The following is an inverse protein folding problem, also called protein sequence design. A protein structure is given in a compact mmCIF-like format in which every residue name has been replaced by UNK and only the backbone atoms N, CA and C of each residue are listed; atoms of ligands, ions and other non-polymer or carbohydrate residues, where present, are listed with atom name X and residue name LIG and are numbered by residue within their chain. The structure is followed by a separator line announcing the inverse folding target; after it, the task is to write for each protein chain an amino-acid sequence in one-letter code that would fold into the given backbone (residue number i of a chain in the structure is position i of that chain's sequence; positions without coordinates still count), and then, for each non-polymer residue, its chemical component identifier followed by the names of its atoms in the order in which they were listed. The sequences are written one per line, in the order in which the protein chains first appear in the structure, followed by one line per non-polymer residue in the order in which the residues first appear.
data_IF_375703448029
#
_entry.id   IF_375703448029
#
_cell.length_a   1.000
_cell.length_b   1.000
_cell.length_c   1.000
_cell.angle_alpha   90.00
_cell.angle_beta   90.00
_cell.angle_gamma   90.00
#
_symmetry.space_group_name_H-M   'P 1'
#
loop_
_entity.id
_entity.type
_entity.pdbx_description
1 polymer ?
#
# COMPACT_ATOMS: atom_id res chain seq x y z
N UNK A 1 -70.43 -2.23 3.46
CA UNK A 1 -70.32 -0.58 2.87
C UNK A 1 -68.88 -0.65 2.12
N UNK A 2 -69.12 -0.23 1.19
CA UNK A 2 -68.10 0.00 0.30
C UNK A 2 -67.65 1.63 0.46
N UNK A 3 -66.90 1.71 -0.27
CA UNK A 3 -66.24 3.27 -0.94
C UNK A 3 -65.02 2.93 -1.32
N UNK A 4 -64.76 2.82 -2.53
CA UNK A 4 -63.70 3.15 -3.43
C UNK A 4 -62.98 4.62 -3.76
N UNK A 5 -61.99 4.82 -3.39
CA UNK A 5 -60.91 5.65 -4.10
C UNK A 5 -60.33 5.55 -4.95
N UNK A 6 -60.44 5.87 -6.68
CA UNK A 6 -59.47 5.63 -7.18
C UNK A 6 -58.20 6.98 -7.37
N UNK A 7 -56.84 6.35 -7.14
CA UNK A 7 -55.79 7.42 -7.22
C UNK A 7 -55.47 7.51 -8.73
N UNK A 8 -55.41 8.54 -9.15
CA UNK A 8 -55.43 9.14 -10.52
C UNK A 8 -53.77 8.42 -10.85
N UNK A 9 -53.18 8.04 -11.63
CA UNK A 9 -52.07 7.95 -12.23
C UNK A 9 -51.46 9.32 -13.20
N UNK A 10 -50.31 10.16 -12.12
CA UNK A 10 -49.94 10.86 -13.00
C UNK A 10 -48.68 10.63 -14.26
N UNK A 11 -49.03 10.61 -15.27
CA UNK A 11 -47.63 10.25 -15.82
C UNK A 11 -46.97 11.22 -16.07
N UNK A 12 -45.64 11.09 -15.44
CA UNK A 12 -44.30 12.12 -15.86
C UNK A 12 -43.85 11.74 -17.01
N UNK A 13 -43.75 12.32 -17.94
CA UNK A 13 -43.21 12.40 -19.34
C UNK A 13 -41.34 12.75 -18.56
N UNK A 14 -40.69 11.88 -18.65
CA UNK A 14 -39.01 12.03 -18.52
C UNK A 14 -38.81 11.98 -20.02
N UNK A 15 -37.84 13.50 -19.74
CA UNK A 15 -37.00 13.78 -20.49
C UNK A 15 -35.84 13.15 -20.66
N UNK A 16 -35.65 12.33 -22.03
CA UNK A 16 -34.69 12.27 -22.21
C UNK A 16 -33.09 12.11 -22.49
N UNK A 17 -32.12 12.59 -21.86
CA UNK A 17 -31.13 13.20 -21.79
C UNK A 17 -30.19 12.01 -22.44
N UNK A 18 -29.87 12.66 -23.89
CA UNK A 18 -28.97 11.88 -24.78
C UNK A 18 -27.72 11.26 -24.26
N UNK A 19 -27.05 10.47 -25.15
CA UNK A 19 -25.74 10.21 -24.06
C UNK A 19 -24.65 11.16 -24.61
N UNK A 20 -24.01 11.17 -22.90
CA UNK A 20 -22.88 12.21 -23.13
C UNK A 20 -21.94 11.63 -24.07
N UNK A 21 -21.01 12.11 -25.26
CA UNK A 21 -20.24 11.71 -26.03
C UNK A 21 -19.30 12.15 -24.88
N UNK A 22 -18.49 11.58 -24.68
CA UNK A 22 -16.84 11.10 -24.40
C UNK A 22 -16.27 11.52 -25.73
N UNK A 23 -15.76 12.96 -26.03
CA UNK A 23 -14.77 13.05 -27.24
C UNK A 23 -13.63 12.50 -26.67
N UNK A 24 -13.19 11.21 -26.58
CA UNK A 24 -11.63 10.79 -27.07
C UNK A 24 -10.76 11.74 -27.96
N UNK A 25 -9.88 12.44 -27.10
CA UNK A 25 -9.12 13.42 -27.87
C UNK A 25 -7.95 12.57 -28.44
N UNK A 26 -8.93 11.77 -30.09
CA UNK A 26 -7.32 11.68 -30.96
C UNK A 26 -5.97 12.19 -31.05
N UNK A 27 -5.23 12.14 -30.25
CA UNK A 27 -4.17 12.84 -30.74
C UNK A 27 -3.59 12.40 -32.43
N UNK A 28 -4.48 13.92 -33.17
CA UNK A 28 -3.97 13.38 -34.30
C UNK A 28 -2.86 13.21 -34.93
N UNK A 29 -1.84 12.41 -35.12
CA UNK A 29 -0.30 12.21 -36.18
C UNK A 29 -0.41 13.10 -36.97
N UNK A 30 -0.04 14.09 -36.70
CA UNK A 30 0.41 15.15 -38.03
C UNK A 30 1.65 14.23 -38.81
N UNK A 31 0.85 13.54 -39.74
CA UNK A 31 2.06 12.85 -40.90
C UNK A 31 1.97 14.12 -41.79
N UNK A 32 3.25 15.35 -41.74
CA UNK A 32 3.14 16.16 -42.25
C UNK A 32 3.78 15.47 -43.40
N UNK A 33 2.47 15.19 -44.53
CA UNK A 33 2.72 15.42 -46.30
C UNK A 33 4.28 16.63 -46.83
N UNK A 34 5.54 15.62 -46.72
CA UNK A 34 6.71 16.43 -47.20
C UNK A 34 6.39 17.34 -48.64
N UNK A 35 5.97 18.36 -48.73
CA UNK A 35 5.95 19.61 -49.96
C UNK A 35 7.33 19.87 -50.24
N UNK A 36 8.08 20.28 -51.33
CA UNK A 36 9.18 20.42 -51.86
C UNK A 36 9.47 21.83 -51.95
N UNK A 37 10.33 22.29 -50.58
CA UNK A 37 11.13 23.23 -50.34
C UNK A 37 11.06 23.59 -48.56
N UNK A 38 10.32 23.19 -47.98
CA UNK A 38 10.17 23.17 -46.44
C UNK A 38 11.93 22.30 -45.65
N UNK A 39 12.69 23.43 -45.34
CA UNK A 39 14.16 23.18 -44.41
C UNK A 39 13.31 22.48 -43.21
N UNK A 40 13.22 21.13 -43.47
CA UNK A 40 12.89 20.98 -41.85
C UNK A 40 14.10 21.15 -40.98
N UNK A 41 13.29 22.41 -40.07
CA UNK A 41 14.24 22.41 -38.76
C UNK A 41 13.92 20.83 -37.87
N UNK A 42 14.97 20.59 -37.46
CA UNK A 42 14.58 19.26 -36.35
C UNK A 42 13.88 20.18 -34.94
N UNK A 43 13.01 19.96 -34.46
CA UNK A 43 12.25 20.80 -33.82
C UNK A 43 12.27 20.81 -32.48
N UNK A 44 12.77 19.58 -31.82
CA UNK A 44 13.42 19.65 -30.59
C UNK A 44 14.22 18.06 -30.64
N UNK A 45 15.41 18.00 -30.60
CA UNK A 45 15.94 16.91 -29.91
C UNK A 45 15.88 16.52 -28.37
N UNK A 46 15.36 15.90 -27.45
CA UNK A 46 15.26 15.06 -26.66
C UNK A 46 16.47 14.39 -26.58
N UNK A 47 17.17 14.42 -25.04
CA UNK A 47 18.50 14.11 -24.75
C UNK A 47 17.87 13.59 -23.16
N UNK A 48 18.38 12.25 -22.98
CA UNK A 48 18.36 11.85 -21.46
C UNK A 48 19.17 11.63 -21.43
N UNK A 49 20.72 11.79 -21.71
CA UNK A 49 22.19 11.52 -21.34
C UNK A 49 22.32 12.53 -20.40
N UNK A 50 21.97 13.74 -20.26
CA UNK A 50 22.14 14.51 -18.92
C UNK A 50 21.42 14.38 -17.65
N UNK A 51 20.34 13.97 -17.66
CA UNK A 51 19.78 13.04 -16.65
C UNK A 51 20.34 12.48 -15.65
N UNK A 52 20.92 11.26 -15.83
CA UNK A 52 22.27 11.12 -14.83
C UNK A 52 22.43 11.41 -14.21
N UNK A 53 23.19 13.35 -14.44
CA UNK A 53 23.83 14.19 -13.51
C UNK A 53 22.92 14.12 -12.41
N UNK A 54 21.52 14.48 -12.70
CA UNK A 54 20.24 15.46 -12.27
C UNK A 54 19.82 14.32 -11.23
N UNK A 55 19.78 12.67 -11.80
CA UNK A 55 19.62 11.88 -10.98
C UNK A 55 20.41 11.33 -9.56
N UNK A 56 21.59 11.87 -9.94
CA UNK A 56 22.75 11.69 -9.06
C UNK A 56 22.27 13.19 -7.71
N UNK A 57 22.14 13.88 -7.91
CA UNK A 57 21.18 14.70 -6.72
C UNK A 57 20.10 14.35 -6.12
N UNK A 58 19.26 13.29 -6.92
CA UNK A 58 18.06 12.98 -6.10
C UNK A 58 18.14 12.14 -5.23
N UNK A 59 18.00 12.69 -3.55
CA UNK A 59 18.69 11.49 -2.83
C UNK A 59 17.40 10.46 -2.48
N UNK A 60 18.48 9.18 -1.90
CA UNK A 60 17.54 7.62 -2.26
C UNK A 60 16.06 7.81 -1.58
N UNK A 61 15.54 7.20 -2.05
CA UNK A 61 14.05 6.76 -1.51
C UNK A 61 14.41 6.00 -0.19
N UNK A 62 15.24 5.45 -0.28
CA UNK A 62 15.25 4.03 0.72
C UNK A 62 16.93 4.16 1.11
N UNK A 63 17.41 3.82 2.33
CA UNK A 63 18.67 3.40 2.86
C UNK A 63 19.44 2.44 2.19
N UNK A 64 20.19 2.66 1.33
CA UNK A 64 20.95 0.96 0.89
C UNK A 64 20.49 -0.27 1.85
N UNK A 65 20.79 -0.99 0.79
CA UNK A 65 20.29 -3.07 1.38
C UNK A 65 22.19 -3.16 2.05
N UNK A 66 21.58 -3.28 3.54
CA UNK A 66 22.91 -3.65 4.68
C UNK A 66 23.92 -4.82 3.53
N UNK A 67 24.82 -5.41 3.53
CA UNK A 67 25.94 -5.89 3.08
C UNK A 67 25.45 -7.16 3.57
N UNK A 68 25.09 -8.37 3.16
CA UNK A 68 25.32 -9.87 3.68
C UNK A 68 26.57 -10.19 4.51
N UNK A 69 26.35 -10.58 5.40
CA UNK A 69 27.09 -11.21 6.78
C UNK A 69 26.77 -12.62 6.75
N UNK A 70 28.21 -13.21 7.25
CA UNK A 70 28.09 -14.64 7.31
C UNK A 70 27.28 -15.37 8.48
N UNK A 71 27.15 -14.19 9.17
CA UNK A 71 26.53 -14.57 10.74
C UNK A 71 25.83 -13.36 11.13
N UNK A 72 25.67 -13.13 12.88
CA UNK A 72 24.19 -12.65 13.12
C UNK A 72 25.09 -11.23 12.74
N UNK A 73 24.54 -9.91 12.82
CA UNK A 73 24.59 -8.60 12.81
C UNK A 73 24.98 -7.71 14.35
N UNK A 74 26.26 -7.33 14.30
CA UNK A 74 26.14 -7.20 15.63
C UNK A 74 24.92 -6.11 16.33
N UNK A 75 23.91 -5.47 15.85
CA UNK A 75 22.72 -4.82 15.80
C UNK A 75 21.86 -5.77 16.21
N UNK A 76 22.05 -7.14 16.07
CA UNK A 76 20.94 -8.29 16.38
C UNK A 76 19.91 -7.93 15.37
N UNK A 77 20.37 -7.20 13.98
CA UNK A 77 19.47 -7.30 13.07
C UNK A 77 19.59 -8.53 12.27
N UNK A 78 18.14 -9.02 11.53
CA UNK A 78 18.02 -10.02 10.83
C UNK A 78 17.12 -9.44 9.65
N UNK A 79 17.99 -10.12 8.60
CA UNK A 79 17.49 -9.88 6.80
C UNK A 79 16.36 -10.73 6.31
N UNK A 80 15.72 -10.28 5.86
CA UNK A 80 14.42 -10.85 5.07
C UNK A 80 14.94 -11.85 4.34
N UNK A 81 13.56 -13.23 4.73
CA UNK A 81 14.24 -13.96 3.69
C UNK A 81 14.26 -13.94 2.11
N UNK A 82 15.00 -14.46 1.80
CA UNK A 82 14.87 -14.30 0.15
C UNK A 82 14.39 -14.47 -0.68
N UNK A 83 12.56 -15.90 -0.36
CA UNK A 83 11.84 -15.57 -0.77
C UNK A 83 10.81 -15.35 -0.18
N UNK A 84 9.68 -14.60 -0.48
CA UNK A 84 8.58 -14.11 0.04
C UNK A 84 7.97 -15.65 0.98
N UNK A 85 7.47 -15.28 1.94
CA UNK A 85 6.47 -16.66 2.84
C UNK A 85 5.71 -16.60 1.76
N UNK A 86 4.83 -18.10 1.63
CA UNK A 86 3.88 -18.58 0.98
C UNK A 86 2.78 -17.81 2.18
N UNK A 87 2.04 -17.02 2.24
CA UNK A 87 1.28 -16.38 3.08
C UNK A 87 0.23 -15.59 2.67
N UNK A 88 -1.38 -15.60 2.33
CA UNK A 88 -2.69 -14.75 2.42
C UNK A 88 -1.89 -13.02 2.31
N UNK A 89 -0.73 -12.58 3.17
CA UNK A 89 -0.21 -11.28 3.52
C UNK A 89 0.99 -11.23 3.24
N UNK A 90 1.46 -10.09 3.16
CA UNK A 90 2.99 -9.36 2.61
C UNK A 90 3.33 -8.37 4.22
N UNK A 91 4.50 -8.54 5.00
CA UNK A 91 4.58 -7.16 5.01
C UNK A 91 6.19 -6.59 4.95
N UNK A 92 5.83 -5.27 4.12
CA UNK A 92 6.92 -4.16 3.77
C UNK A 92 7.43 -4.46 4.55
N UNK A 93 9.15 -4.23 4.68
CA UNK A 93 9.65 -3.99 5.90
C UNK A 93 9.81 -2.06 5.55
N UNK A 94 10.70 -1.04 6.97
CA UNK A 94 10.57 0.14 6.76
C UNK A 94 11.88 0.33 5.38
N UNK A 95 11.62 1.68 5.66
CA UNK A 95 12.87 2.45 4.61
C UNK A 95 13.98 2.23 5.41
N UNK A 96 14.36 1.71 6.48
CA UNK A 96 15.34 1.22 7.35
C UNK A 96 15.42 0.03 7.43
N UNK A 97 15.02 -0.84 7.00
CA UNK A 97 14.76 -2.24 6.34
C UNK A 97 14.53 -3.13 8.12
N UNK A 98 13.91 -2.31 8.55
CA UNK A 98 13.62 -2.73 10.31
C UNK A 98 12.20 -3.64 9.42
N UNK A 99 11.82 -4.72 10.34
CA UNK A 99 10.29 -4.83 10.59
C UNK A 99 8.97 -3.62 11.24
N UNK A 100 7.84 -3.66 10.47
CA UNK A 100 7.71 -1.91 10.81
C UNK A 100 6.70 -2.21 11.95
N UNK A 101 7.15 -2.94 13.42
CA UNK A 101 6.22 -2.99 14.20
C UNK A 101 6.72 -1.71 15.23
N UNK A 102 6.00 -1.01 16.06
CA UNK A 102 6.03 0.12 16.68
C UNK A 102 5.18 -0.16 18.07
N UNK A 103 5.77 0.87 19.04
CA UNK A 103 4.46 0.76 20.45
C UNK A 103 4.04 2.30 20.03
N UNK A 104 2.53 2.29 20.61
CA UNK A 104 2.01 3.52 20.73
C UNK A 104 1.44 3.94 22.12
N UNK A 105 1.70 4.74 22.79
CA UNK A 105 0.56 5.51 24.16
C UNK A 105 0.14 6.22 23.92
N UNK A 106 -1.38 5.99 23.71
CA UNK A 106 -2.79 6.72 23.87
C UNK A 106 -3.08 6.95 25.31
N UNK A 107 -3.65 8.41 25.50
CA UNK A 107 -4.34 8.54 26.73
C UNK A 107 -3.54 8.38 28.12
N UNK A 108 -2.59 8.98 28.02
CA UNK A 108 -1.86 8.81 29.03
C UNK A 108 -0.98 7.43 29.64
N UNK A 109 -1.36 6.46 29.70
CA UNK A 109 -0.86 5.30 29.83
C UNK A 109 -1.43 3.83 29.09
N UNK A 110 -2.38 4.01 28.09
CA UNK A 110 -2.68 3.25 27.44
C UNK A 110 -1.56 2.66 26.16
N UNK A 111 -0.88 1.52 26.28
CA UNK A 111 0.23 0.81 25.36
C UNK A 111 -0.50 0.12 24.37
N UNK A 112 -0.20 0.28 23.08
CA UNK A 112 -0.59 -0.55 22.15
C UNK A 112 0.88 -0.75 21.05
N UNK A 113 0.59 -1.91 20.41
CA UNK A 113 1.52 -2.43 19.61
C UNK A 113 0.91 -1.77 18.43
N UNK A 114 1.52 -1.59 17.24
CA UNK A 114 0.93 -1.91 15.69
C UNK A 114 1.73 -2.31 15.01
N UNK A 115 1.69 -3.18 13.93
CA UNK A 115 2.04 -3.79 12.98
C UNK A 115 1.44 -3.08 11.52
N UNK A 116 2.48 -2.18 10.73
CA UNK A 116 2.13 -1.37 9.86
C UNK A 116 2.67 -2.18 8.32
N UNK A 117 2.32 -1.42 7.27
CA UNK A 117 2.60 -1.76 5.89
C UNK A 117 2.43 -3.35 5.68
N UNK A 118 1.19 -3.46 5.89
CA UNK A 118 0.16 -4.95 5.80
C UNK A 118 -0.26 -4.90 4.22
N UNK A 119 0.49 -5.43 3.98
CA UNK A 119 0.10 -5.41 2.14
C UNK A 119 -1.21 -7.26 2.24
N UNK A 120 -1.89 -7.34 0.89
CA UNK A 120 -2.61 -8.53 1.37
C UNK A 120 -3.81 -8.58 1.80
N UNK A 121 -4.12 -9.74 2.78
CA UNK A 121 -5.27 -10.11 3.77
C UNK A 121 -4.83 -9.81 5.30
N UNK A 122 -5.21 -8.54 5.79
CA UNK A 122 -5.00 -8.17 7.33
C UNK A 122 -6.18 -8.94 8.07
N UNK A 123 -6.90 -9.29 7.90
CA UNK A 123 -7.31 -10.27 8.34
C UNK A 123 -7.04 -11.96 8.69
N UNK A 124 -6.33 -12.35 8.02
CA UNK A 124 -5.35 -13.23 8.07
C UNK A 124 -4.29 -13.69 9.13
N UNK A 125 -3.88 -12.26 9.15
CA UNK A 125 -2.41 -12.06 9.96
C UNK A 125 -3.28 -11.26 11.24
N UNK A 126 -4.20 -10.83 11.07
CA UNK A 126 -4.81 -10.56 12.37
C UNK A 126 -5.01 -12.47 13.29
N UNK A 127 -5.61 -13.10 12.44
CA UNK A 127 -5.89 -13.98 13.34
C UNK A 127 -4.66 -14.64 13.68
N UNK A 128 -3.56 -14.61 13.10
CA UNK A 128 -2.32 -15.39 13.13
C UNK A 128 -1.57 -14.74 13.81
N UNK A 129 -1.82 -13.60 14.55
CA UNK A 129 -1.40 -12.58 15.45
C UNK A 129 -1.77 -13.20 16.54
N UNK A 130 -3.48 -13.02 16.53
CA UNK A 130 -4.07 -13.86 18.01
C UNK A 130 -3.50 -14.86 18.36
N UNK A 131 -3.85 -15.90 17.57
CA UNK A 131 -3.14 -17.41 18.03
C UNK A 131 -1.60 -17.18 18.47
N UNK A 132 -0.77 -16.44 17.89
CA UNK A 132 0.52 -16.62 18.46
C UNK A 132 0.27 -15.92 20.07
N UNK A 133 -0.16 -14.78 19.98
CA UNK A 133 -0.22 -14.06 21.41
C UNK A 133 -0.73 -14.71 22.20
N UNK A 134 -1.98 -15.79 22.00
CA UNK A 134 -2.70 -16.59 23.02
C UNK A 134 -1.37 -17.39 23.77
N UNK A 135 -0.73 -17.83 22.50
CA UNK A 135 0.50 -18.70 23.38
C UNK A 135 0.99 -18.57 23.77
N UNK A 136 1.61 -17.18 23.64
CA UNK A 136 2.37 -16.33 24.35
C UNK A 136 1.96 -15.89 25.96
N UNK A 137 0.85 -15.13 25.83
CA UNK A 137 0.48 -14.71 27.15
C UNK A 137 -0.72 -15.42 27.72
N UNK A 138 -1.21 -16.57 27.39
CA UNK A 138 -2.12 -17.67 27.41
C UNK A 138 -3.96 -16.72 27.27
N UNK A 139 -3.45 -15.36 26.70
CA UNK A 139 -5.12 -14.45 27.06
C UNK A 139 -5.55 -13.88 25.19
N UNK A 140 -6.82 -13.57 25.40
CA UNK A 140 -6.78 -13.44 24.32
C UNK A 140 -6.97 -11.71 24.51
N UNK A 141 -6.62 -11.02 23.37
CA UNK A 141 -5.67 -9.77 23.27
C UNK A 141 -6.80 -9.33 22.63
N UNK A 142 -7.31 -7.85 22.99
CA UNK A 142 -8.00 -7.33 22.04
C UNK A 142 -7.59 -6.54 21.14
N UNK A 143 -7.68 -6.86 19.30
CA UNK A 143 -7.15 -6.01 18.47
C UNK A 143 -8.04 -5.21 17.74
N UNK A 144 -7.23 -4.46 17.02
CA UNK A 144 -8.27 -3.10 16.06
C UNK A 144 -7.39 -3.12 14.54
N UNK A 145 -8.31 -3.36 13.64
CA UNK A 145 -7.90 -3.98 12.08
C UNK A 145 -8.17 -2.18 11.69
N UNK A 146 -7.36 -1.97 10.92
CA UNK A 146 -7.70 -0.54 9.87
C UNK A 146 -7.20 -1.06 8.69
N UNK A 147 -8.64 -1.36 8.09
CA UNK A 147 -7.97 -1.73 6.23
C UNK A 147 -7.46 -0.63 5.77
N UNK A 148 -7.86 0.32 5.83
CA UNK A 148 -7.81 2.24 5.00
C UNK A 148 -6.25 2.15 5.04
N UNK A 149 -5.68 2.15 6.39
CA UNK A 149 -4.25 2.37 6.21
C UNK A 149 -3.27 1.05 6.61
N UNK A 150 -4.04 -0.12 6.31
CA UNK A 150 -3.56 -1.36 6.31
C UNK A 150 -2.79 -1.40 7.75
N UNK A 151 -3.72 -1.72 8.85
CA UNK A 151 -2.67 -1.13 10.55
C UNK A 151 -3.40 -2.41 11.18
N UNK A 152 -2.49 -3.15 11.79
CA UNK A 152 -3.28 -3.80 13.17
C UNK A 152 -2.40 -3.46 14.09
N UNK A 153 -3.19 -3.05 15.12
CA UNK A 153 -3.20 -2.28 16.60
C UNK A 153 -3.55 -3.67 17.31
N UNK A 154 -2.95 -4.16 18.44
CA UNK A 154 -3.04 -4.93 19.85
C UNK A 154 -2.82 -4.01 20.72
N UNK A 155 -3.94 -4.53 21.82
CA UNK A 155 -3.64 -3.79 23.23
C UNK A 155 -2.69 -4.54 23.81
N UNK A 156 -1.45 -3.82 24.56
CA UNK A 156 -0.49 -4.22 25.24
C UNK A 156 0.79 -4.08 24.34
N UNK A 157 2.04 -4.19 25.28
CA UNK A 157 3.64 -4.17 24.89
C UNK A 157 4.15 -5.37 24.57
N UNK A 158 4.19 -5.86 23.27
CA UNK A 158 4.67 -7.14 22.47
C UNK A 158 5.24 -7.07 21.33
N UNK A 159 5.88 -5.65 21.16
CA UNK A 159 6.72 -5.40 20.07
C UNK A 159 8.05 -6.01 19.86
N UNK A 160 8.43 -6.79 21.22
CA UNK A 160 9.75 -7.95 20.48
C UNK A 160 9.32 -9.19 20.08
N UNK A 161 8.55 -9.75 21.05
CA UNK A 161 8.26 -10.72 20.20
C UNK A 161 7.19 -10.70 19.12
N UNK A 162 6.60 -9.94 18.81
CA UNK A 162 5.85 -9.60 17.44
C UNK A 162 7.33 -9.46 15.92
N UNK A 163 7.99 -9.09 16.59
CA UNK A 163 8.94 -8.87 15.86
C UNK A 163 10.11 -10.41 15.56
N UNK A 164 10.53 -10.85 16.77
CA UNK A 164 11.09 -11.70 16.42
C UNK A 164 10.40 -13.12 15.92
N UNK A 165 8.87 -13.11 16.39
CA UNK A 165 7.90 -14.01 14.97
C UNK A 165 7.60 -13.58 13.44
N UNK A 166 7.57 -12.07 13.40
CA UNK A 166 7.23 -11.71 12.48
C UNK A 166 8.59 -12.40 11.18
N UNK A 167 10.32 -12.01 12.12
CA UNK A 167 11.36 -12.48 11.81
C UNK A 167 11.69 -14.12 11.37
N UNK A 168 10.64 -14.66 12.25
CA UNK A 168 10.65 -16.29 12.20
C UNK A 168 9.91 -16.59 11.11
N UNK A 169 9.09 -15.90 10.72
CA UNK A 169 8.61 -16.14 9.27
C UNK A 169 9.01 -15.83 8.08
N UNK A 170 9.96 -15.25 8.09
CA UNK A 170 10.67 -14.43 6.87
C UNK A 170 10.32 -13.14 6.57
N UNK A 171 9.79 -12.11 7.37
CA UNK A 171 9.36 -10.99 7.18
C UNK A 171 10.79 -9.87 6.79
#
# INVERSE_FOLDING_TARGET
MSTCFGVRAAVLRGALRGPVQLHSRTQSGHAAAAGPGLVSHPAVVESTEEYAFVERLIPPSRVPAPPKHAGAAPSGWIPAAESPPDLPYMIRRSRMHNIPVYTDLTHGNRKMTLVRKVEGDIWALEKHVKEYLKEVTGKELPTQVNEVTMTLKVKGHYDLELKEWLASRGF
#
